data_IF_100421352873
#
_entry.id   IF_100421352873
#
_cell.length_a   1.000
_cell.length_b   1.000
_cell.length_c   1.000
_cell.angle_alpha   90.00
_cell.angle_beta   90.00
_cell.angle_gamma   90.00
#
_symmetry.space_group_name_H-M   'P 1'
#
loop_
_entity.id
_entity.type
_entity.pdbx_description
1 polymer ?
#
# COMPACT_ATOMS: atom_id res chain seq x y z
N UNK A 1 -19.21 13.55 3.15
CA UNK A 1 -19.59 12.54 3.27
C UNK A 1 -19.58 11.76 2.24
N UNK A 2 -19.42 10.63 1.79
CA UNK A 2 -19.63 9.99 0.42
C UNK A 2 -20.24 8.75 0.81
N UNK A 3 -21.45 8.36 0.35
CA UNK A 3 -22.76 7.93 0.04
C UNK A 3 -22.33 6.82 -1.60
N UNK A 4 -22.22 5.53 -1.26
CA UNK A 4 -22.20 5.02 -2.29
C UNK A 4 -23.62 4.52 -2.67
N UNK A 5 -23.94 4.78 -4.08
CA UNK A 5 -25.27 4.39 -4.59
C UNK A 5 -25.32 3.69 -5.77
N UNK A 6 -26.22 3.00 -6.58
CA UNK A 6 -26.39 2.66 -7.85
C UNK A 6 -27.11 3.15 -8.76
N UNK A 7 -26.94 4.19 -9.88
CA UNK A 7 -27.67 4.95 -10.61
C UNK A 7 -28.95 3.30 -11.03
N UNK A 8 -30.18 3.83 -11.13
CA UNK A 8 -31.28 2.97 -12.17
C UNK A 8 -31.77 3.91 -12.49
N UNK A 9 -31.53 4.23 -13.79
CA UNK A 9 -32.41 5.68 -14.43
C UNK A 9 -32.50 6.65 -14.22
N UNK A 10 -33.35 7.37 -13.42
CA UNK A 10 -33.53 8.24 -13.35
C UNK A 10 -33.52 8.50 -11.49
N UNK A 11 -33.20 7.40 -10.79
CA UNK A 11 -33.41 7.42 -9.38
C UNK A 11 -31.89 6.86 -9.09
N UNK A 12 -31.41 7.51 -7.61
CA UNK A 12 -29.87 7.20 -7.31
C UNK A 12 -30.64 5.95 -5.98
N UNK A 13 -30.14 4.93 -6.06
CA UNK A 13 -30.32 3.48 -4.29
C UNK A 13 -29.40 3.56 -4.25
N UNK A 14 -29.11 4.07 -2.59
CA UNK A 14 -28.16 4.50 -1.66
C UNK A 14 -28.05 2.99 -1.34
N UNK A 15 -26.73 2.39 -1.03
CA UNK A 15 -26.81 1.05 -0.05
C UNK A 15 -26.77 1.16 1.31
N UNK A 16 -26.66 2.30 1.94
CA UNK A 16 -27.02 2.96 3.20
C UNK A 16 -28.13 4.07 3.03
N UNK A 17 -28.98 3.64 4.48
CA UNK A 17 -29.86 5.08 4.55
C UNK A 17 -29.32 6.60 5.01
N UNK A 18 -29.57 7.71 4.49
CA UNK A 18 -29.26 8.88 4.81
C UNK A 18 -29.61 8.88 6.69
N UNK A 19 -28.69 9.55 7.46
CA UNK A 19 -28.94 10.11 8.75
C UNK A 19 -30.39 11.31 8.94
N UNK A 20 -30.64 11.40 7.54
CA UNK A 20 -31.23 13.06 7.49
C UNK A 20 -32.64 12.66 7.86
N UNK A 21 -33.69 12.85 8.38
CA UNK A 21 -34.86 13.01 8.84
C UNK A 21 -35.90 13.74 7.16
N UNK A 22 -36.81 12.64 7.08
CA UNK A 22 -38.11 13.08 6.22
C UNK A 22 -38.40 14.77 5.94
N UNK A 23 -37.93 15.07 4.29
CA UNK A 23 -38.33 16.31 4.73
C UNK A 23 -37.29 17.73 5.04
N UNK A 24 -35.89 17.24 5.01
CA UNK A 24 -34.59 18.00 5.32
C UNK A 24 -34.10 18.43 3.83
N UNK A 25 -34.04 19.70 3.66
CA UNK A 25 -33.33 20.23 2.45
C UNK A 25 -32.26 19.70 2.30
N UNK A 26 -31.47 19.12 1.97
CA UNK A 26 -30.26 18.44 1.31
C UNK A 26 -29.93 18.84 0.09
N UNK A 27 -27.65 19.79 -0.03
CA UNK A 27 -27.76 19.47 -1.49
C UNK A 27 -27.24 18.39 -1.94
N UNK A 28 -27.38 17.87 -3.33
CA UNK A 28 -26.73 16.44 -3.71
C UNK A 28 -25.95 16.95 -4.80
N UNK A 29 -24.12 16.59 -4.70
CA UNK A 29 -23.63 16.90 -5.86
C UNK A 29 -23.20 15.23 -6.01
N UNK A 30 -23.48 14.85 -7.67
CA UNK A 30 -23.14 13.81 -7.88
C UNK A 30 -21.60 13.74 -9.20
N UNK A 31 -21.11 13.06 -8.49
CA UNK A 31 -18.87 13.01 -8.78
C UNK A 31 -19.27 11.63 -9.56
N UNK A 32 -18.82 12.22 -11.21
CA UNK A 32 -18.47 10.34 -12.11
C UNK A 32 -17.18 9.87 -10.89
N UNK A 33 -17.41 8.41 -11.05
CA UNK A 33 -16.33 7.76 -10.20
C UNK A 33 -15.23 7.62 -11.63
N UNK A 34 -14.06 8.12 -11.41
CA UNK A 34 -12.93 8.01 -12.28
C UNK A 34 -12.51 6.83 -11.95
N UNK A 35 -11.86 6.11 -12.97
CA UNK A 35 -11.62 4.45 -13.06
C UNK A 35 -10.26 4.47 -12.22
N UNK A 36 -9.64 5.54 -12.38
CA UNK A 36 -8.35 5.71 -11.59
C UNK A 36 -8.43 5.38 -9.62
N UNK A 37 -10.14 5.85 -9.45
CA UNK A 37 -10.94 5.34 -8.32
C UNK A 37 -11.11 3.86 -7.75
N UNK A 38 -11.33 3.03 -8.85
CA UNK A 38 -11.46 1.63 -8.50
C UNK A 38 -10.59 0.57 -8.14
N UNK A 39 -10.55 0.10 -7.01
CA UNK A 39 -9.75 -0.86 -6.78
C UNK A 39 -10.03 -1.99 -7.15
N UNK A 40 -8.52 -2.58 -7.91
CA UNK A 40 -8.09 -3.24 -8.58
C UNK A 40 -8.11 -3.48 -10.43
N UNK A 41 -7.96 -1.78 -10.27
CA UNK A 41 -7.45 -1.77 -12.26
C UNK A 41 -5.72 -1.46 -12.11
N UNK A 42 -5.81 -1.71 -12.77
CA UNK A 42 -4.05 -1.32 -12.71
C UNK A 42 -3.60 -0.25 -12.90
N UNK A 43 -4.59 1.16 -13.31
CA UNK A 43 -4.36 2.12 -13.12
C UNK A 43 -3.95 2.83 -11.95
N UNK A 44 -4.83 1.99 -11.01
CA UNK A 44 -5.56 2.64 -9.54
C UNK A 44 -3.75 2.51 -8.91
N UNK A 45 -2.97 0.98 -9.21
CA UNK A 45 -1.88 0.55 -8.68
C UNK A 45 -0.59 1.63 -9.18
N UNK A 46 -0.91 1.84 -10.36
CA UNK A 46 0.33 3.18 -10.74
C UNK A 46 0.09 4.12 -9.97
N UNK A 47 -1.11 4.69 -9.38
CA UNK A 47 -1.04 6.04 -9.24
C UNK A 47 -0.64 6.00 -7.46
N UNK A 48 -0.99 4.90 -6.80
CA UNK A 48 -0.64 4.59 -5.70
C UNK A 48 1.19 4.74 -5.44
N UNK A 49 1.84 3.67 -6.26
CA UNK A 49 3.36 3.53 -6.64
C UNK A 49 3.87 5.09 -6.74
N UNK A 50 3.09 5.47 -7.74
CA UNK A 50 3.60 7.47 -7.70
C UNK A 50 3.57 7.93 -6.37
N UNK A 51 2.08 8.35 -5.95
CA UNK A 51 2.06 8.80 -4.62
C UNK A 51 2.54 8.02 -3.36
N UNK A 52 3.45 7.14 -3.19
CA UNK A 52 3.94 6.59 -2.19
C UNK A 52 4.85 7.75 -2.13
N UNK A 53 5.48 7.97 -0.58
CA UNK A 53 6.30 8.96 -0.04
C UNK A 53 7.61 8.41 -0.58
N UNK A 54 8.35 9.32 -1.04
CA UNK A 54 9.28 9.24 -1.64
C UNK A 54 10.55 8.72 0.04
N UNK A 55 10.94 7.69 0.01
CA UNK A 55 11.86 6.70 1.34
C UNK A 55 13.15 8.24 0.83
N UNK A 56 13.66 8.62 2.25
CA UNK A 56 14.77 9.19 2.43
C UNK A 56 15.60 8.54 2.13
N UNK A 57 16.83 9.15 1.09
CA UNK A 57 18.17 7.97 1.12
C UNK A 57 18.80 7.56 3.01
N UNK A 58 18.51 8.56 3.92
CA UNK A 58 18.86 8.33 5.01
C UNK A 58 18.43 7.52 5.87
N UNK A 59 16.95 6.93 5.55
CA UNK A 59 16.27 6.13 6.32
C UNK A 59 16.78 4.43 5.65
N UNK A 60 17.46 4.77 4.35
CA UNK A 60 17.81 3.25 3.50
C UNK A 60 19.09 2.86 4.41
N UNK A 61 20.12 3.89 4.61
CA UNK A 61 21.67 4.11 5.41
C UNK A 61 21.26 3.67 6.42
N UNK A 62 20.15 3.90 7.43
CA UNK A 62 20.20 3.75 8.99
C UNK A 62 19.22 2.13 9.45
N UNK A 63 18.82 1.67 7.97
CA UNK A 63 18.44 0.23 7.96
C UNK A 63 19.62 -0.92 8.01
N UNK A 64 20.24 -0.15 7.03
CA UNK A 64 21.64 -0.81 6.64
C UNK A 64 22.13 -1.25 7.62
N UNK A 65 22.63 0.12 8.32
CA UNK A 65 23.38 0.06 9.70
C UNK A 65 22.87 -0.78 10.69
N UNK A 66 21.68 -0.82 10.69
CA UNK A 66 20.79 -1.45 11.66
C UNK A 66 20.56 -2.79 11.51
N UNK A 67 20.63 -3.29 10.47
CA UNK A 67 20.80 -4.86 9.94
C UNK A 67 22.41 -4.99 9.69
N UNK A 68 23.61 -4.79 9.59
CA UNK A 68 24.58 -5.34 9.92
C UNK A 68 24.62 -5.55 11.69
N UNK A 69 24.49 -4.52 12.30
CA UNK A 69 24.15 -3.93 14.16
C UNK A 69 23.47 -5.32 14.40
N UNK A 70 22.62 -5.73 13.92
CA UNK A 70 21.80 -6.64 14.15
C UNK A 70 21.87 -8.38 14.16
N UNK A 71 23.18 -8.01 12.77
CA UNK A 71 23.78 -9.28 12.32
C UNK A 71 24.24 -10.39 13.77
N UNK A 72 23.34 -11.80 14.11
CA UNK A 72 24.12 -12.61 15.24
C UNK A 72 25.29 -13.26 14.55
N UNK A 73 26.33 -13.38 15.31
CA UNK A 73 27.54 -13.78 14.79
C UNK A 73 27.21 -15.52 14.43
N UNK A 74 27.16 -15.75 12.92
CA UNK A 74 27.04 -16.89 12.25
C UNK A 74 28.08 -17.51 12.67
N UNK A 75 27.74 -18.77 13.76
CA UNK A 75 28.68 -19.66 14.33
C UNK A 75 29.08 -20.63 12.82
N UNK A 76 29.44 -20.20 11.33
CA UNK A 76 30.46 -21.10 10.67
C UNK A 76 30.90 -22.18 10.87
N UNK A 77 30.50 -23.03 12.15
CA UNK A 77 30.65 -24.37 12.36
C UNK A 77 29.59 -25.31 11.93
N UNK A 78 29.63 -25.01 10.39
CA UNK A 78 28.74 -26.43 9.74
C UNK A 78 29.33 -27.50 9.43
N UNK A 79 28.75 -28.33 10.12
CA UNK A 79 29.26 -30.31 9.31
C UNK A 79 29.91 -29.71 7.83
N UNK A 80 29.62 -28.98 7.29
CA UNK A 80 30.14 -29.13 5.64
C UNK A 80 30.82 -27.65 5.41
N UNK A 81 31.60 -28.11 5.86
CA UNK A 81 32.59 -26.92 5.44
C UNK A 81 33.76 -27.45 4.82
N UNK A 82 34.15 -26.24 3.28
CA UNK A 82 34.91 -26.84 2.33
C UNK A 82 36.48 -26.57 2.58
N UNK A 83 37.19 -27.56 3.14
CA UNK A 83 38.88 -27.89 2.63
C UNK A 83 39.01 -27.35 1.91
N UNK A 84 39.46 -26.31 0.99
CA UNK A 84 40.46 -25.32 0.36
C UNK A 84 41.82 -25.82 0.53
N UNK A 85 42.33 -26.18 0.00
CA UNK A 85 44.07 -26.73 -0.07
C UNK A 85 44.45 -25.36 0.29
N UNK A 86 45.64 -25.40 2.02
CA UNK A 86 46.37 -24.99 2.14
C UNK A 86 47.82 -24.81 1.27
N UNK A 87 48.25 -24.30 0.21
CA UNK A 87 49.38 -24.52 0.07
C UNK A 87 50.58 -23.76 0.56
N UNK A 88 51.63 -24.11 0.61
CA UNK A 88 52.63 -24.03 2.07
C UNK A 88 53.72 -22.89 1.26
N UNK A 89 54.07 -22.14 2.07
CA UNK A 89 55.01 -21.09 1.46
C UNK A 89 56.32 -21.64 0.56
#
# INVERSE_FOLDING_TARGET
MTYRGVAKGKTIELEEPLPYCEGQLVSVSVEPLRPEDQAGLPVAIVKVIRDLPRLDPEDVDALEQAIERGKLPVRTKGVFGYDGPEEPL
#
